data_IF_771245659388
#
_entry.id   IF_771245659388
#
_cell.length_a   1.000
_cell.length_b   1.000
_cell.length_c   1.000
_cell.angle_alpha   90.00
_cell.angle_beta   90.00
_cell.angle_gamma   90.00
#
_symmetry.space_group_name_H-M   'P 1'
#
loop_
_entity.id
_entity.type
_entity.pdbx_description
1 polymer ?
#
# COMPACT_ATOMS: atom_id res chain seq x y z
N UNK A 1 -22.21 -17.72 9.34
CA UNK A 1 -20.84 -17.20 9.89
C UNK A 1 -20.13 -16.62 9.17
N UNK A 2 -20.06 -15.11 8.54
CA UNK A 2 -18.96 -14.45 8.04
C UNK A 2 -17.68 -15.21 8.37
N UNK A 3 -16.98 -15.26 7.20
CA UNK A 3 -15.76 -15.38 7.54
C UNK A 3 -14.51 -14.75 7.89
N UNK A 4 -14.64 -14.81 9.41
CA UNK A 4 -13.65 -13.55 9.16
C UNK A 4 -11.93 -13.98 8.94
N UNK A 5 -12.13 -13.82 7.41
CA UNK A 5 -10.39 -14.30 6.89
C UNK A 5 -9.89 -13.05 7.42
N UNK A 6 -8.93 -13.81 8.28
CA UNK A 6 -8.01 -12.82 8.53
C UNK A 6 -7.16 -12.02 7.63
N UNK A 7 -7.25 -12.12 6.84
CA UNK A 7 -6.94 -11.00 5.28
C UNK A 7 -7.52 -9.52 5.37
N UNK A 8 -5.76 -9.18 5.94
CA UNK A 8 -5.42 -8.00 6.40
C UNK A 8 -6.33 -6.82 5.22
N UNK A 9 -7.34 -6.30 5.63
CA UNK A 9 -8.53 -5.33 4.71
C UNK A 9 -7.65 -4.37 4.31
N UNK A 10 -6.91 -4.55 2.88
CA UNK A 10 -6.48 -3.75 2.17
C UNK A 10 -7.06 -2.19 2.68
N UNK A 11 -6.02 -0.89 2.71
CA UNK A 11 -6.82 0.16 2.71
C UNK A 11 -7.39 0.99 1.43
N UNK A 12 -8.31 1.05 0.82
CA UNK A 12 -8.97 1.48 -0.24
C UNK A 12 -8.90 3.01 -0.11
N UNK A 13 -8.81 3.95 -0.72
CA UNK A 13 -9.00 5.47 -1.04
C UNK A 13 -10.20 5.45 -1.83
N UNK A 14 -11.04 6.53 -0.44
CA UNK A 14 -12.29 6.61 -1.04
C UNK A 14 -12.52 8.20 -1.31
N UNK A 15 -11.27 8.83 -1.85
CA UNK A 15 -11.11 10.05 -2.48
C UNK A 15 -11.15 11.29 -1.74
N UNK A 16 -11.64 10.94 -0.02
CA UNK A 16 -10.83 12.04 1.03
C UNK A 16 -9.73 11.29 2.07
N UNK A 17 -9.46 12.43 2.57
CA UNK A 17 -8.43 11.96 3.65
C UNK A 17 -7.15 11.64 3.07
N UNK A 18 -6.75 11.61 2.00
CA UNK A 18 -5.22 11.39 1.48
C UNK A 18 -4.00 10.69 2.29
N UNK A 19 -4.23 11.78 2.91
CA UNK A 19 -3.07 12.01 4.18
C UNK A 19 -2.92 10.74 5.05
N UNK A 20 -4.25 10.69 5.66
CA UNK A 20 -4.40 9.41 5.99
C UNK A 20 -4.57 7.71 5.64
N UNK A 21 -5.37 8.00 4.51
CA UNK A 21 -5.36 6.34 3.88
C UNK A 21 -3.67 6.39 3.20
N UNK A 22 -2.52 7.49 3.16
CA UNK A 22 -1.36 7.28 2.62
C UNK A 22 -0.85 6.56 3.96
N UNK A 23 -0.56 7.12 4.93
CA UNK A 23 -0.63 6.83 6.15
C UNK A 23 -0.51 5.28 6.48
N UNK A 24 -1.76 5.00 6.61
CA UNK A 24 -2.40 3.74 6.47
C UNK A 24 -1.65 2.94 5.34
N UNK A 25 -1.57 2.81 3.81
CA UNK A 25 -1.00 2.06 2.96
C UNK A 25 0.25 2.03 3.60
N UNK A 26 0.68 2.92 3.64
CA UNK A 26 2.56 2.74 4.37
C UNK A 26 2.92 1.49 5.14
N UNK A 27 2.03 1.54 6.52
CA UNK A 27 1.88 0.77 7.37
C UNK A 27 1.58 -0.74 6.84
N UNK A 28 0.57 -0.69 6.10
CA UNK A 28 0.46 -1.94 5.67
C UNK A 28 1.55 -2.71 4.98
N UNK A 29 1.86 -2.00 3.95
CA UNK A 29 2.81 -2.43 3.56
C UNK A 29 4.53 -2.71 4.09
N UNK A 30 4.74 -1.80 5.23
CA UNK A 30 6.08 -2.28 6.26
C UNK A 30 5.77 -3.30 6.62
N UNK A 31 4.38 -3.76 7.11
CA UNK A 31 3.55 -4.66 8.06
C UNK A 31 3.52 -5.89 7.41
N UNK A 32 3.75 -5.97 6.31
CA UNK A 32 4.26 -7.02 5.08
C UNK A 32 4.96 -7.65 4.29
N UNK A 33 5.92 -6.45 4.65
CA UNK A 33 7.69 -6.43 4.63
C UNK A 33 7.56 -6.22 2.84
N UNK A 34 6.38 -5.69 1.94
CA UNK A 34 6.23 -5.29 0.91
C UNK A 34 6.52 -3.69 0.36
N UNK A 35 7.55 -3.14 1.43
CA UNK A 35 7.67 -1.68 1.31
C UNK A 35 8.52 -1.29 0.33
N UNK A 36 9.79 -2.66 0.77
CA UNK A 36 11.17 -2.65 -0.62
C UNK A 36 10.78 -2.79 -1.71
N UNK A 37 9.38 -3.44 -2.22
CA UNK A 37 9.59 -3.80 -3.46
C UNK A 37 8.48 -2.14 -4.36
N UNK A 38 8.64 -1.13 -3.17
CA UNK A 38 7.89 0.03 -3.62
C UNK A 38 9.03 1.26 -3.72
N UNK A 39 9.90 0.52 -2.46
CA UNK A 39 10.84 2.09 -2.62
C UNK A 39 12.34 1.50 -3.42
N UNK A 40 12.09 0.44 -3.98
CA UNK A 40 13.26 0.00 -4.98
C UNK A 40 12.81 1.15 -6.38
N UNK A 41 13.83 1.68 -6.45
CA UNK A 41 14.21 2.92 -7.40
C UNK A 41 13.76 2.33 -8.56
N UNK A 42 12.39 2.64 -9.14
CA UNK A 42 11.88 2.74 -10.74
C UNK A 42 13.22 2.94 -11.63
N UNK A 43 13.89 2.37 -12.26
CA UNK A 43 14.56 2.51 -13.48
C UNK A 43 14.04 2.92 -14.12
N UNK A 44 13.67 4.35 -14.68
CA UNK A 44 12.77 4.98 -15.95
C UNK A 44 13.82 5.15 -16.43
N UNK A 45 14.00 4.09 -17.61
CA UNK A 45 14.64 3.84 -18.61
C UNK A 45 14.41 5.34 -19.59
N UNK A 46 15.51 6.00 -19.61
CA UNK A 46 15.51 7.52 -20.80
C UNK A 46 14.26 7.50 -21.92
N UNK A 47 13.49 8.28 -22.15
CA UNK A 47 12.91 8.12 -22.91
C UNK A 47 13.13 8.20 -24.19
N UNK A 48 13.14 7.86 -25.40
CA UNK A 48 13.76 8.39 -26.61
C UNK A 48 13.20 9.52 -27.40
#
# INVERSE_FOLDING_TARGET
>A
MQSENLAIKLPVFEGENYHLWAIRMKAYLEANDLWEAVEDEYEIDPLP
#
